data_IF_410427395759
#
_entry.id   IF_410427395759
#
_cell.length_a   1.000
_cell.length_b   1.000
_cell.length_c   1.000
_cell.angle_alpha   90.00
_cell.angle_beta   90.00
_cell.angle_gamma   90.00
#
_symmetry.space_group_name_H-M   'P 1'
#
loop_
_entity.id
_entity.type
_entity.pdbx_description
1 polymer ?
#
# COMPACT_ATOMS: atom_id res chain seq x y z
N UNK A 1 30.62 -4.67 -67.26
CA UNK A 1 31.42 -3.64 -66.49
C UNK A 1 29.78 -3.25 -64.97
N UNK A 2 28.67 -3.49 -65.95
CA UNK A 2 27.18 -3.60 -65.21
C UNK A 2 26.50 -4.50 -64.23
N UNK A 3 27.04 -5.78 -64.62
CA UNK A 3 26.73 -6.83 -63.64
C UNK A 3 27.03 -6.92 -62.13
N UNK A 4 27.90 -6.48 -62.16
CA UNK A 4 28.38 -6.12 -60.34
C UNK A 4 28.00 -5.06 -59.58
N UNK A 5 27.39 -4.34 -60.17
CA UNK A 5 26.87 -3.25 -59.20
C UNK A 5 25.46 -3.56 -58.76
N UNK A 6 24.85 -4.67 -60.12
CA UNK A 6 23.26 -5.24 -58.96
C UNK A 6 23.02 -6.09 -58.12
N UNK A 7 24.50 -6.76 -57.63
CA UNK A 7 24.79 -7.43 -56.62
C UNK A 7 25.07 -6.97 -55.52
N UNK A 8 25.42 -5.94 -55.02
CA UNK A 8 26.00 -5.07 -53.96
C UNK A 8 24.45 -4.30 -53.32
N UNK A 9 23.75 -3.75 -54.08
CA UNK A 9 22.50 -3.55 -53.64
C UNK A 9 20.96 -4.23 -53.12
N UNK A 10 21.35 -5.43 -53.64
CA UNK A 10 20.40 -6.55 -53.25
C UNK A 10 20.91 -7.28 -51.99
N UNK A 11 22.37 -7.08 -51.55
CA UNK A 11 22.62 -7.57 -50.04
C UNK A 11 22.21 -6.45 -49.04
N UNK A 12 22.57 -5.10 -49.63
CA UNK A 12 22.31 -3.92 -48.91
C UNK A 12 20.51 -4.39 -48.74
N UNK A 13 19.71 -4.32 -49.23
CA UNK A 13 18.06 -4.57 -49.22
C UNK A 13 17.82 -5.69 -48.29
N UNK A 14 18.56 -6.65 -48.43
CA UNK A 14 18.48 -8.06 -48.11
C UNK A 14 18.55 -7.93 -46.38
N UNK A 15 19.91 -7.48 -45.90
CA UNK A 15 20.33 -6.96 -44.42
C UNK A 15 19.01 -6.10 -44.22
N UNK A 16 18.65 -4.97 -44.58
CA UNK A 16 17.78 -4.17 -43.60
C UNK A 16 16.48 -4.35 -44.04
N UNK A 17 15.63 -5.68 -44.27
CA UNK A 17 14.37 -6.52 -44.43
C UNK A 17 15.03 -7.54 -42.88
N UNK A 18 16.10 -7.89 -42.76
CA UNK A 18 16.47 -9.02 -41.93
C UNK A 18 16.26 -8.11 -40.00
N UNK A 19 17.20 -6.90 -40.53
CA UNK A 19 17.28 -6.06 -39.35
C UNK A 19 15.92 -5.59 -38.71
N UNK A 20 15.46 -5.20 -39.31
CA UNK A 20 13.79 -4.43 -39.81
C UNK A 20 13.02 -5.57 -38.81
N UNK A 21 13.09 -7.08 -39.29
CA UNK A 21 12.43 -7.94 -38.68
C UNK A 21 12.53 -8.65 -37.54
N UNK A 22 13.83 -8.48 -36.79
CA UNK A 22 14.41 -8.78 -35.71
C UNK A 22 14.63 -7.38 -34.57
N UNK A 23 14.41 -6.34 -35.32
CA UNK A 23 13.87 -5.24 -34.12
C UNK A 23 12.55 -4.93 -34.27
N UNK A 24 11.53 -5.50 -35.13
CA UNK A 24 10.05 -5.95 -34.44
C UNK A 24 9.97 -6.70 -33.61
N UNK A 25 10.45 -7.90 -34.01
CA UNK A 25 10.28 -8.91 -33.04
C UNK A 25 11.19 -8.75 -31.35
N UNK A 26 11.85 -8.30 -31.74
CA UNK A 26 12.48 -7.61 -29.86
C UNK A 26 11.32 -6.45 -29.23
N UNK A 27 10.67 -5.77 -30.12
CA UNK A 27 10.08 -4.94 -29.21
C UNK A 27 8.50 -5.74 -29.47
N UNK A 28 7.93 -6.34 -30.08
CA UNK A 28 6.80 -7.25 -29.79
C UNK A 28 7.37 -8.11 -28.43
N UNK A 29 8.34 -8.98 -28.28
CA UNK A 29 9.08 -9.77 -27.24
C UNK A 29 8.92 -8.25 -25.98
N UNK A 30 9.14 -7.20 -25.90
CA UNK A 30 9.22 -6.38 -25.22
C UNK A 30 8.05 -6.14 -24.69
N UNK A 31 6.91 -5.66 -25.80
CA UNK A 31 5.93 -5.34 -25.15
C UNK A 31 4.58 -6.42 -24.34
N UNK A 32 4.64 -7.59 -25.11
CA UNK A 32 4.44 -8.72 -23.84
C UNK A 32 5.05 -9.16 -22.59
N UNK A 33 6.14 -9.03 -22.37
CA UNK A 33 6.99 -8.91 -21.39
C UNK A 33 7.00 -8.05 -19.99
N UNK A 34 6.39 -6.84 -20.82
CA UNK A 34 6.16 -5.53 -19.51
C UNK A 34 4.38 -5.42 -19.98
N UNK A 35 3.79 -6.29 -20.45
CA UNK A 35 2.12 -6.38 -20.45
C UNK A 35 2.25 -7.39 -19.49
N UNK A 36 3.08 -8.35 -19.22
CA UNK A 36 2.88 -9.61 -18.48
C UNK A 36 3.02 -8.67 -17.29
N UNK A 37 4.03 -8.70 -17.14
CA UNK A 37 5.03 -7.57 -15.49
C UNK A 37 3.42 -6.71 -14.40
N UNK A 38 2.72 -5.88 -15.66
CA UNK A 38 1.73 -5.05 -15.58
C UNK A 38 0.43 -5.40 -15.24
N UNK A 39 0.23 -6.75 -15.47
CA UNK A 39 -0.90 -7.64 -15.26
C UNK A 39 -0.33 -8.18 -14.16
N UNK A 40 0.70 -8.76 -13.41
CA UNK A 40 1.13 -9.08 -12.54
C UNK A 40 1.23 -8.31 -11.32
N UNK A 41 1.54 -6.99 -11.42
CA UNK A 41 1.80 -5.49 -10.34
C UNK A 41 0.68 -5.61 -10.08
N UNK A 42 -0.21 -5.51 -11.13
CA UNK A 42 -2.26 -5.07 -10.93
C UNK A 42 -2.69 -6.24 -9.71
N UNK A 43 -2.30 -7.63 -10.34
CA UNK A 43 -3.51 -8.55 -9.03
C UNK A 43 -2.01 -8.53 -7.63
N UNK A 44 -1.11 -7.94 -7.54
CA UNK A 44 0.14 -8.08 -6.03
C UNK A 44 -0.71 -7.08 -6.10
N UNK A 45 -1.05 -5.32 -5.87
CA UNK A 45 -1.57 -4.81 -5.74
C UNK A 45 -2.68 -4.59 -5.64
N UNK A 46 -4.15 -5.55 -6.21
CA UNK A 46 -5.29 -6.36 -5.77
C UNK A 46 -5.43 -6.93 -4.50
N UNK A 47 -4.22 -7.80 -4.23
CA UNK A 47 -4.35 -8.30 -2.82
C UNK A 47 -3.74 -8.01 -1.81
N UNK A 48 -3.09 -6.91 -1.85
CA UNK A 48 -2.26 -5.77 -1.02
C UNK A 48 -3.53 -5.25 -0.61
N UNK A 49 -4.30 -4.75 -1.98
CA UNK A 49 -5.55 -3.57 -1.50
C UNK A 49 -6.68 -4.69 -0.26
N UNK A 50 -6.75 -5.89 -0.91
CA UNK A 50 -7.69 -6.69 -0.16
C UNK A 50 -7.14 -6.68 1.35
N UNK A 51 -5.39 -7.19 1.40
CA UNK A 51 -4.84 -7.18 3.03
C UNK A 51 -5.14 -6.36 3.76
N UNK A 52 -4.91 -5.04 3.41
CA UNK A 52 -4.95 -3.45 3.63
C UNK A 52 -6.45 -3.38 4.60
N UNK A 53 -7.31 -3.45 3.76
CA UNK A 53 -8.99 -3.89 3.81
C UNK A 53 -9.14 -4.83 5.10
N UNK A 54 -9.04 -5.73 5.30
CA UNK A 54 -9.24 -6.37 6.18
C UNK A 54 -8.22 -6.25 7.07
N UNK A 55 -7.22 -5.58 7.35
CA UNK A 55 -6.07 -5.15 8.47
C UNK A 55 -6.47 -3.96 9.39
N UNK A 56 -7.38 -2.86 8.25
CA UNK A 56 -8.68 -1.58 8.67
C UNK A 56 -9.26 -1.97 9.00
N UNK A 57 -10.06 -3.05 9.03
CA UNK A 57 -11.23 -3.16 10.04
C UNK A 57 -10.85 -3.96 11.12
N UNK A 58 -9.38 -4.15 11.23
CA UNK A 58 -9.01 -5.15 12.46
C UNK A 58 -8.42 -3.68 12.79
N UNK A 59 -8.18 -2.87 13.12
CA UNK A 59 -7.73 -1.45 13.77
C UNK A 59 -9.39 -1.07 14.14
N UNK A 60 -10.00 -1.00 13.06
CA UNK A 60 -11.71 -0.61 13.52
C UNK A 60 -12.05 -1.29 14.74
N UNK A 61 -12.06 -2.86 14.91
CA UNK A 61 -12.57 -3.61 15.63
C UNK A 61 -11.39 -3.48 17.03
N UNK A 62 -10.77 -2.83 17.00
CA UNK A 62 -10.04 -2.81 18.37
C UNK A 62 -10.35 -1.57 19.03
N UNK A 63 -10.38 -0.62 18.02
CA UNK A 63 -10.82 0.92 18.42
C UNK A 63 -12.10 0.72 19.11
N UNK A 64 -13.20 0.31 18.13
CA UNK A 64 -14.61 -0.10 18.86
C UNK A 64 -14.42 -0.29 20.14
N UNK A 65 -13.95 -1.70 20.73
CA UNK A 65 -13.42 -2.45 21.98
C UNK A 65 -12.89 -1.30 22.88
N UNK A 66 -11.48 -0.36 22.52
CA UNK A 66 -10.88 0.43 23.44
C UNK A 66 -11.93 1.60 24.00
N UNK A 67 -12.96 1.75 22.71
CA UNK A 67 -14.09 2.89 22.90
C UNK A 67 -15.43 2.39 24.06
N UNK A 68 -15.69 1.08 23.83
CA UNK A 68 -16.76 0.70 24.89
C UNK A 68 -15.67 0.18 26.07
N UNK A 69 -14.87 -0.07 25.96
CA UNK A 69 -13.83 -0.27 27.55
C UNK A 69 -13.99 0.87 28.76
N UNK A 70 -13.64 1.86 27.84
CA UNK A 70 -13.76 3.00 28.27
C UNK A 70 -14.72 4.54 28.11
N UNK A 71 -15.76 3.65 28.08
CA UNK A 71 -16.81 4.71 27.71
C UNK A 71 -17.02 5.39 29.44
N UNK A 72 -17.05 5.04 30.49
CA UNK A 72 -17.55 5.68 31.65
C UNK A 72 -16.12 6.58 32.02
N UNK A 73 -14.80 6.52 31.36
CA UNK A 73 -13.89 7.42 31.27
C UNK A 73 -14.24 8.51 30.63
N UNK A 74 -14.52 7.87 28.88
CA UNK A 74 -15.03 9.44 28.13
C UNK A 74 -16.18 10.12 29.01
N UNK A 75 -16.98 9.57 29.25
CA UNK A 75 -18.09 10.17 30.16
C UNK A 75 -17.71 11.06 31.40
N UNK A 76 -16.64 10.47 32.12
CA UNK A 76 -16.42 11.11 33.05
C UNK A 76 -15.49 12.33 32.56
N UNK A 77 -14.82 12.36 31.33
CA UNK A 77 -14.03 13.34 30.63
C UNK A 77 -14.97 14.40 30.80
N UNK A 78 -15.82 14.21 29.54
CA UNK A 78 -16.78 15.08 29.08
C UNK A 78 -18.07 15.97 30.21
N UNK A 79 -17.79 15.08 31.02
CA UNK A 79 -18.53 15.60 32.49
C UNK A 79 -17.82 16.96 33.32
N UNK A 80 -16.80 16.46 33.35
CA UNK A 80 -15.73 17.74 33.19
C UNK A 80 -15.27 18.93 32.74
N UNK A 81 -15.61 18.70 31.15
CA UNK A 81 -15.88 20.05 30.18
C UNK A 81 -14.69 19.77 28.97
N UNK A 82 -14.41 18.53 28.89
CA UNK A 82 -13.88 17.91 27.71
C UNK A 82 -14.99 17.78 26.86
N UNK A 83 -14.68 18.81 25.16
CA UNK A 83 -15.17 18.84 24.02
C UNK A 83 -15.12 17.61 23.13
N UNK A 84 -15.92 16.89 22.58
CA UNK A 84 -16.27 15.70 21.86
C UNK A 84 -15.38 15.72 20.94
N UNK A 85 -14.45 17.21 20.26
CA UNK A 85 -13.79 17.10 19.74
C UNK A 85 -12.32 16.41 19.74
N UNK A 86 -12.31 16.82 20.93
CA UNK A 86 -10.88 16.53 22.18
C UNK A 86 -10.98 14.86 22.06
N UNK A 87 -11.98 14.79 22.65
CA UNK A 87 -12.15 13.10 22.41
C UNK A 87 -11.83 12.29 20.91
N UNK A 88 -12.58 12.71 19.86
CA UNK A 88 -11.70 12.40 18.71
C UNK A 88 -10.72 12.52 18.28
N UNK A 89 -10.23 13.65 18.59
CA UNK A 89 -8.70 13.81 18.27
C UNK A 89 -7.57 12.49 18.52
N UNK A 90 -7.89 12.20 20.37
CA UNK A 90 -7.43 11.33 20.58
C UNK A 90 -7.27 10.44 20.19
N UNK A 91 -9.06 9.60 20.11
CA UNK A 91 -8.93 8.48 19.53
C UNK A 91 -8.72 7.90 17.73
N UNK A 92 -8.50 9.50 17.44
CA UNK A 92 -7.60 9.17 16.21
C UNK A 92 -6.43 9.33 16.03
N UNK A 93 -5.92 10.06 16.83
CA UNK A 93 -4.48 10.05 16.55
C UNK A 93 -4.12 8.29 17.38
N UNK A 94 -4.57 7.32 18.56
CA UNK A 94 -4.39 6.50 18.75
C UNK A 94 -4.67 5.52 17.52
N UNK A 95 -5.95 5.69 16.93
CA UNK A 95 -5.69 4.74 15.41
C UNK A 95 -4.50 4.50 14.52
N UNK A 96 -4.24 6.37 14.50
CA UNK A 96 -3.07 6.57 13.22
C UNK A 96 -1.50 6.20 14.35
N UNK A 97 -1.39 6.13 15.54
CA UNK A 97 -0.25 5.37 16.37
C UNK A 97 -0.32 3.53 15.64
N UNK A 98 -1.42 3.37 16.40
CA UNK A 98 -1.93 1.76 15.86
C UNK A 98 -1.18 1.37 14.31
N UNK A 99 -1.43 2.36 13.18
CA UNK A 99 -1.37 1.90 12.03
C UNK A 99 -0.20 1.99 11.61
N UNK A 100 0.39 3.34 12.29
CA UNK A 100 1.48 3.36 11.75
C UNK A 100 2.85 2.67 12.76
N UNK A 101 3.09 2.33 13.80
CA UNK A 101 3.51 1.03 14.43
C UNK A 101 3.54 -0.30 13.45
N UNK A 102 2.25 -0.77 12.93
CA UNK A 102 1.80 -1.54 12.20
C UNK A 102 2.98 -1.66 10.69
N UNK A 103 2.61 -0.27 10.63
CA UNK A 103 4.12 0.26 9.08
C UNK A 103 5.16 0.17 9.47
N UNK A 104 5.73 0.83 10.52
CA UNK A 104 7.09 0.40 10.64
C UNK A 104 7.39 -1.02 10.51
N UNK A 105 6.69 -2.12 11.51
CA UNK A 105 7.00 -3.40 11.07
C UNK A 105 6.59 -4.15 10.06
N UNK A 106 5.81 -3.92 9.49
CA UNK A 106 5.78 -4.47 8.04
C UNK A 106 6.52 -4.21 7.00
N UNK A 107 7.41 -2.81 6.89
CA UNK A 107 8.34 -2.49 6.13
C UNK A 107 9.65 -3.16 6.74
N UNK A 108 9.43 -3.14 8.02
CA UNK A 108 10.88 -3.85 8.38
C UNK A 108 10.67 -5.38 7.64
N UNK A 109 10.02 -5.89 7.93
CA UNK A 109 9.54 -7.36 7.50
C UNK A 109 9.77 -7.18 6.39
N UNK A 110 9.21 -6.35 5.26
CA UNK A 110 9.20 -6.22 4.07
C UNK A 110 10.63 -6.46 3.55
N UNK A 111 11.34 -5.43 4.24
CA UNK A 111 13.02 -5.02 3.78
C UNK A 111 13.88 -6.54 3.72
N UNK A 112 13.76 -7.05 4.90
CA UNK A 112 13.84 -8.62 5.76
C UNK A 112 14.01 -9.44 4.63
N UNK A 113 12.21 -9.97 4.29
CA UNK A 113 12.74 -10.97 3.34
C UNK A 113 13.20 -10.29 1.95
N UNK A 114 12.95 -9.06 1.61
CA UNK A 114 13.80 -8.96 0.33
C UNK A 114 15.42 -9.23 0.36
N UNK A 115 15.61 -9.07 1.58
CA UNK A 115 17.23 -9.54 1.71
C UNK A 115 17.55 -10.70 1.82
N UNK A 116 16.61 -11.85 2.56
CA UNK A 116 16.64 -13.00 2.49
C UNK A 116 16.99 -13.40 1.18
N UNK A 117 15.46 -13.44 0.30
CA UNK A 117 15.42 -13.51 -1.29
C UNK A 117 16.75 -13.59 -1.78
N UNK A 118 17.37 -12.17 -1.70
CA UNK A 118 18.60 -11.80 -2.64
C UNK A 118 19.57 -12.56 -2.39
N UNK A 119 19.42 -13.00 -0.85
CA UNK A 119 21.37 -13.84 -0.79
C UNK A 119 20.59 -15.03 -0.79
N UNK A 120 19.40 -16.14 -1.06
CA UNK A 120 19.18 -17.41 -1.61
C UNK A 120 19.13 -17.37 -2.79
N UNK A 121 18.55 -16.43 -3.10
CA UNK A 121 17.77 -16.68 -4.81
C UNK A 121 18.95 -15.86 -5.77
N UNK A 122 20.12 -15.28 -5.18
CA UNK A 122 20.65 -14.38 -5.93
C UNK A 122 20.23 -13.30 -6.95
N UNK A 123 18.89 -12.96 -6.88
CA UNK A 123 17.61 -12.44 -7.40
C UNK A 123 18.33 -10.76 -7.07
N UNK A 124 18.30 -9.80 -7.90
CA UNK A 124 18.42 -8.66 -7.40
C UNK A 124 17.43 -7.91 -7.14
N UNK A 125 17.30 -7.62 -5.72
CA UNK A 125 15.72 -7.06 -5.32
C UNK A 125 16.46 -5.69 -5.15
N UNK A 126 16.05 -4.22 -5.92
CA UNK A 126 15.95 -3.19 -5.21
C UNK A 126 14.64 -2.56 -4.75
N UNK A 127 14.81 -2.06 -3.44
CA UNK A 127 13.73 -1.72 -2.72
C UNK A 127 14.11 0.17 -3.06
N UNK A 128 13.14 0.67 -3.10
CA UNK A 128 13.41 2.34 -4.03
C UNK A 128 12.59 2.71 -2.74
N UNK A 129 13.07 4.09 -2.27
CA UNK A 129 13.11 4.80 -0.83
C UNK A 129 11.31 5.11 -1.59
N UNK A 130 10.86 5.81 -2.72
CA UNK A 130 9.37 5.91 -2.99
C UNK A 130 8.09 4.69 -2.03
N UNK A 131 9.17 3.65 -2.49
CA UNK A 131 7.51 2.46 -1.76
C UNK A 131 7.48 2.59 -0.30
N UNK A 132 8.71 2.81 0.50
CA UNK A 132 8.88 3.01 2.04
C UNK A 132 7.89 4.10 1.87
N UNK A 133 8.35 5.41 1.13
CA UNK A 133 7.31 6.39 2.19
C UNK A 133 6.05 5.98 1.52
N UNK A 134 5.74 5.81 0.44
CA UNK A 134 4.58 5.53 -0.09
C UNK A 134 3.59 4.74 0.82
N UNK A 135 4.39 3.60 1.47
CA UNK A 135 3.57 2.65 2.45
C UNK A 135 3.22 3.30 3.51
N UNK A 136 4.33 4.10 4.43
CA UNK A 136 3.22 5.20 4.91
C UNK A 136 2.34 6.31 5.25
N UNK A 137 2.33 6.89 3.89
CA UNK A 137 1.06 7.36 3.46
C UNK A 137 0.11 6.41 3.44
N UNK A 138 -0.08 5.17 3.22
CA UNK A 138 -0.50 4.41 2.74
C UNK A 138 -1.47 4.18 4.15
N UNK A 139 -0.51 3.61 5.27
CA UNK A 139 -0.52 3.09 6.63
C UNK A 139 -1.13 4.16 7.27
N UNK A 140 -1.21 5.44 7.33
CA UNK A 140 -1.38 6.93 7.87
C UNK A 140 -2.93 6.89 7.58
N UNK A 141 -3.19 6.78 6.16
CA UNK A 141 -4.81 7.42 5.22
C UNK A 141 -5.62 6.39 6.23
N UNK A 142 -4.98 4.70 5.94
CA UNK A 142 -5.58 4.28 6.32
C UNK A 142 -6.37 3.77 7.96
N UNK A 143 -5.54 4.34 8.87
CA UNK A 143 -5.53 4.26 10.35
C UNK A 143 -6.86 5.19 10.46
N UNK A 144 -6.20 6.55 10.09
CA UNK A 144 -7.53 7.50 9.66
C UNK A 144 -8.96 7.39 9.67
N UNK A 145 -9.11 6.25 8.31
CA UNK A 145 -10.38 5.89 7.50
C UNK A 145 -11.06 5.27 8.59
N UNK A 146 -10.52 3.90 9.08
CA UNK A 146 -10.89 2.74 9.74
C UNK A 146 -11.12 3.29 11.07
N UNK A 147 -10.25 4.08 11.61
CA UNK A 147 -10.27 4.80 12.80
C UNK A 147 -11.30 5.89 13.04
N UNK A 148 -12.15 6.12 12.01
CA UNK A 148 -12.94 8.00 11.85
C UNK A 148 -14.19 7.44 12.54
N UNK A 149 -14.59 6.23 12.27
CA UNK A 149 -16.03 5.71 13.26
C UNK A 149 -15.78 5.22 13.78
N UNK A 150 -15.13 4.35 14.74
CA UNK A 150 -15.13 4.44 16.07
C UNK A 150 -15.16 5.71 17.05
N UNK A 151 -14.04 6.56 16.50
CA UNK A 151 -13.80 7.86 17.32
C UNK A 151 -15.00 8.63 17.39
N UNK A 152 -15.68 8.70 15.95
CA UNK A 152 -16.82 9.79 16.19
C UNK A 152 -18.14 8.97 17.67
N UNK A 153 -18.30 7.58 16.84
CA UNK A 153 -19.12 7.67 18.52
C UNK A 153 -18.64 7.33 19.51
N UNK A 154 -17.14 7.53 20.07
CA UNK A 154 -16.75 8.29 21.31
C UNK A 154 -16.99 9.53 21.54
N UNK A 155 -16.72 10.65 20.56
CA UNK A 155 -17.01 11.24 20.54
C UNK A 155 -18.31 12.22 20.99
N UNK A 156 -19.51 11.63 20.32
CA UNK A 156 -20.87 11.51 20.51
C UNK A 156 -21.81 10.79 21.92
N UNK A 157 -20.75 10.31 22.31
CA UNK A 157 -21.46 9.98 23.81
C UNK A 157 -22.37 10.90 24.69
N UNK A 158 -23.24 10.42 25.02
CA UNK A 158 -24.27 11.32 26.26
C UNK A 158 -23.23 11.45 27.44
N UNK A 159 -23.01 11.70 28.00
CA UNK A 159 -22.16 11.81 29.38
C UNK A 159 -22.75 11.33 30.28
N UNK A 160 -24.21 11.52 30.32
CA UNK A 160 -24.53 10.77 31.57
C UNK A 160 -25.00 9.51 31.36
N UNK A 161 -25.33 8.93 30.14
CA UNK A 161 -25.64 7.49 30.06
C UNK A 161 -24.21 6.89 29.77
N UNK A 162 -23.22 7.42 29.70
CA UNK A 162 -21.52 6.99 29.67
C UNK A 162 -21.27 6.54 31.12
N UNK A 163 -21.45 7.33 32.18
CA UNK A 163 -21.38 7.35 33.63
C UNK A 163 -22.25 6.33 33.97
N UNK A 164 -23.38 6.53 33.65
CA UNK A 164 -24.44 5.20 34.03
C UNK A 164 -24.25 3.55 33.30
N UNK A 165 -23.27 3.49 32.44
CA UNK A 165 -23.33 2.19 31.92
C UNK A 165 -21.94 1.41 32.73
N UNK A 166 -22.75 -0.01 33.34
CA UNK A 166 -21.99 -0.93 34.03
C UNK A 166 -21.30 -2.00 33.07
#
# INVERSE_FOLDING_TARGET
>A
RDLVRSRGLGDVYKRQEDDDFEIRSQEELSSMLSSTTDMMTILLACIAGISLLVGGIGIMNIMYVSVTERTREIGLRMSIGARGIDILAQFLIEAVLISVTGGIIGVAFGVGASAIVNVLFKWPVYIQAYSVILSFFVCTITGIFFGWYPARKAANLDPIEAIRYE
#
